data_IF_010067021160
#
_entry.id   IF_010067021160
#
_cell.length_a   1.000
_cell.length_b   1.000
_cell.length_c   1.000
_cell.angle_alpha   90.00
_cell.angle_beta   90.00
_cell.angle_gamma   90.00
#
_symmetry.space_group_name_H-M   'P 1'
#
loop_
_entity.id
_entity.type
_entity.pdbx_description
1 polymer ?
#
# COMPACT_ATOMS: atom_id res chain seq x y z
N UNK A 1 31.27 63.78 -40.83
CA UNK A 1 31.48 62.22 -40.55
C UNK A 1 30.89 61.88 -39.07
N UNK A 2 30.15 60.85 -38.87
CA UNK A 2 29.07 60.53 -37.58
C UNK A 2 29.06 59.08 -38.09
N UNK A 3 29.70 58.87 -36.95
CA UNK A 3 29.89 57.16 -36.43
C UNK A 3 28.26 56.60 -35.93
N UNK A 4 27.85 55.65 -36.01
CA UNK A 4 26.53 55.26 -35.58
C UNK A 4 26.79 54.17 -34.19
N UNK A 5 26.12 54.66 -33.50
CA UNK A 5 26.00 53.85 -31.91
C UNK A 5 25.53 52.45 -32.23
N UNK A 6 26.57 51.58 -32.15
CA UNK A 6 25.44 50.26 -31.65
C UNK A 6 24.91 49.73 -30.22
N UNK A 7 22.99 49.91 -30.20
CA UNK A 7 22.60 49.10 -29.43
C UNK A 7 22.74 48.06 -29.69
N UNK A 8 23.46 47.46 -27.89
CA UNK A 8 23.38 45.77 -27.44
C UNK A 8 22.00 45.75 -26.99
N UNK A 9 21.28 44.88 -27.33
CA UNK A 9 19.94 44.85 -27.05
C UNK A 9 20.33 43.06 -26.32
N UNK A 10 20.30 43.34 -24.81
CA UNK A 10 20.26 42.43 -23.71
C UNK A 10 19.26 41.86 -23.94
N UNK A 11 19.18 40.19 -24.19
CA UNK A 11 17.45 39.29 -23.80
C UNK A 11 17.87 39.21 -22.63
N UNK A 12 16.64 38.95 -21.45
CA UNK A 12 16.32 38.64 -20.81
C UNK A 12 15.84 36.92 -20.83
N UNK A 13 17.18 36.27 -20.00
CA UNK A 13 16.68 34.76 -19.57
C UNK A 13 15.79 34.48 -19.03
N UNK A 14 14.91 34.20 -19.53
CA UNK A 14 13.87 33.58 -18.33
C UNK A 14 13.89 32.38 -18.17
N UNK A 15 14.61 31.82 -16.68
CA UNK A 15 14.47 30.54 -16.64
C UNK A 15 12.85 30.65 -16.17
N UNK A 16 12.19 29.48 -16.74
CA UNK A 16 11.52 28.95 -16.80
C UNK A 16 11.75 27.73 -15.45
N UNK A 17 11.63 27.94 -14.19
CA UNK A 17 11.30 27.00 -13.60
C UNK A 17 10.44 25.52 -13.68
N UNK A 18 10.87 24.45 -13.79
CA UNK A 18 9.61 23.17 -14.07
C UNK A 18 8.98 22.72 -12.38
N UNK A 19 8.02 23.55 -11.92
CA UNK A 19 7.48 23.08 -11.40
C UNK A 19 7.07 21.35 -11.64
N UNK A 20 7.41 20.80 -11.42
CA UNK A 20 7.35 18.74 -11.02
C UNK A 20 5.74 19.15 -10.33
N UNK A 21 4.25 18.90 -10.99
CA UNK A 21 3.36 18.91 -10.22
C UNK A 21 4.01 17.93 -8.97
N UNK A 22 3.65 17.83 -7.68
CA UNK A 22 3.43 16.83 -6.62
C UNK A 22 2.31 15.68 -7.10
N UNK A 23 2.41 14.50 -7.53
CA UNK A 23 1.52 13.66 -7.78
C UNK A 23 0.76 13.19 -6.17
N UNK A 24 -0.50 13.91 -6.99
CA UNK A 24 -1.55 13.22 -5.14
C UNK A 24 -1.70 12.22 -6.07
N UNK A 25 -1.62 10.96 -5.21
CA UNK A 25 -2.28 9.78 -5.22
C UNK A 25 -3.47 10.30 -5.13
N UNK A 26 -4.12 9.14 -6.09
CA UNK A 26 -6.12 9.55 -6.07
C UNK A 26 -6.75 8.37 -5.24
N UNK A 27 -7.58 8.35 -4.27
CA UNK A 27 -7.94 7.72 -3.56
C UNK A 27 -8.48 6.77 -4.24
N UNK A 28 -8.29 4.92 -4.14
CA UNK A 28 -8.87 3.88 -5.01
C UNK A 28 -10.51 3.66 -4.62
N UNK A 29 -10.74 3.90 -5.63
CA UNK A 29 -12.70 4.08 -5.71
C UNK A 29 -12.71 2.23 -5.75
N UNK A 30 -12.69 1.70 -4.42
CA UNK A 30 -13.22 0.29 -4.37
C UNK A 30 -14.43 0.37 -3.68
N UNK A 31 -15.30 -1.06 -3.46
CA UNK A 31 -16.33 -1.12 -2.67
C UNK A 31 -16.30 -1.52 -1.51
N UNK A 32 -17.44 -0.45 -0.68
CA UNK A 32 -17.55 -0.92 0.49
C UNK A 32 -17.79 -2.38 1.18
N UNK A 33 -17.19 -3.05 2.40
CA UNK A 33 -18.14 -3.97 2.38
C UNK A 33 -19.36 -4.00 2.90
N UNK A 34 -20.35 -5.06 2.72
CA UNK A 34 -21.77 -4.91 3.52
C UNK A 34 -21.70 -5.80 4.82
N UNK A 35 -22.68 -5.65 5.68
CA UNK A 35 -22.53 -6.35 7.57
C UNK A 35 -22.30 -7.82 7.18
N UNK A 36 -23.12 -8.50 5.77
CA UNK A 36 -22.79 -9.86 5.66
C UNK A 36 -21.44 -10.17 5.16
N UNK A 37 -20.49 -9.37 4.05
CA UNK A 37 -19.36 -9.39 3.55
C UNK A 37 -18.13 -10.39 4.85
N UNK A 38 -17.94 -11.32 4.43
CA UNK A 38 -16.89 -11.91 4.84
C UNK A 38 -15.27 -12.38 4.16
N UNK A 39 -14.59 -12.48 5.04
CA UNK A 39 -13.09 -12.45 4.66
C UNK A 39 -13.01 -13.67 3.90
N UNK A 40 -13.04 -14.02 2.59
CA UNK A 40 -12.83 -15.54 2.11
C UNK A 40 -11.36 -16.70 2.33
N UNK A 41 -10.85 -16.00 2.83
CA UNK A 41 -9.34 -16.16 3.96
C UNK A 41 -9.48 -16.53 5.36
N UNK A 42 -10.16 -15.85 6.17
CA UNK A 42 -10.27 -16.57 7.46
C UNK A 42 -11.79 -16.05 8.16
N UNK A 43 -12.85 -16.00 7.44
CA UNK A 43 -14.32 -15.80 7.68
C UNK A 43 -15.05 -14.81 8.45
N UNK A 44 -13.57 -14.18 8.79
CA UNK A 44 -14.81 -13.11 9.70
C UNK A 44 -14.92 -11.71 9.04
N UNK A 45 -16.38 -11.08 9.76
CA UNK A 45 -17.17 -9.99 8.94
C UNK A 45 -16.10 -9.13 8.93
N UNK A 46 -15.79 -8.60 7.71
CA UNK A 46 -15.28 -7.47 7.26
C UNK A 46 -15.50 -6.01 7.61
N UNK A 47 -16.72 -6.17 7.87
CA UNK A 47 -17.63 -4.59 8.41
C UNK A 47 -16.99 -4.47 9.67
N UNK A 48 -17.20 -4.78 10.05
CA UNK A 48 -16.93 -4.92 11.65
C UNK A 48 -14.91 -4.17 12.05
N UNK A 49 -14.23 -4.20 11.11
CA UNK A 49 -13.22 -3.77 11.20
C UNK A 49 -12.63 -2.63 9.78
N UNK A 50 -13.47 -1.59 9.68
CA UNK A 50 -13.39 -0.39 9.00
C UNK A 50 -12.00 -0.02 8.44
N UNK A 51 -11.39 0.23 9.60
CA UNK A 51 -9.52 0.72 9.80
C UNK A 51 -8.60 -0.20 8.74
N UNK A 52 -9.58 -1.51 8.60
CA UNK A 52 -8.09 -2.19 8.62
C UNK A 52 -8.58 -3.37 6.52
N UNK A 53 -10.03 -2.86 6.23
CA UNK A 53 -10.27 -3.49 5.00
C UNK A 53 -9.58 -3.14 4.02
N UNK A 54 -9.06 -4.36 3.52
CA UNK A 54 -8.33 -4.68 1.88
C UNK A 54 -9.55 -5.09 0.63
N UNK A 55 -9.18 -4.45 -0.33
CA UNK A 55 -10.05 -5.32 -1.44
C UNK A 55 -9.32 -5.58 -2.80
N UNK A 56 -9.94 -6.82 -3.50
CA UNK A 56 -9.89 -7.41 -4.47
C UNK A 56 -10.82 -7.07 -5.59
N UNK A 57 -10.75 -6.52 -6.06
CA UNK A 57 -11.55 -6.52 -7.34
C UNK A 57 -11.94 -6.51 -8.96
N UNK A 58 -12.61 -7.10 -9.44
CA UNK A 58 -12.45 -7.92 -10.51
C UNK A 58 -12.77 -7.02 -11.79
N UNK A 59 -12.70 -7.12 -13.22
CA UNK A 59 -12.62 -6.33 -14.19
C UNK A 59 -14.26 -6.58 -14.20
N UNK A 60 -14.35 -8.09 -14.01
CA UNK A 60 -16.65 -7.58 -14.13
C UNK A 60 -17.15 -7.50 -12.87
N UNK A 61 -16.66 -6.67 -12.09
CA UNK A 61 -17.31 -5.77 -10.99
C UNK A 61 -17.27 -6.39 -9.65
N UNK A 62 -16.99 -8.01 -10.18
CA UNK A 62 -17.25 -8.66 -8.69
C UNK A 62 -15.87 -8.43 -7.88
N UNK A 63 -15.84 -8.46 -6.52
CA UNK A 63 -14.81 -8.31 -5.39
C UNK A 63 -15.00 -8.83 -4.38
N UNK A 64 -13.83 -9.34 -3.56
CA UNK A 64 -13.72 -9.73 -2.14
C UNK A 64 -13.26 -8.80 -1.68
N UNK A 65 -13.66 -9.10 -0.07
CA UNK A 65 -13.20 -8.31 0.99
C UNK A 65 -12.22 -8.32 1.89
N UNK A 66 -11.50 -8.13 2.76
CA UNK A 66 -10.41 -8.47 3.52
C UNK A 66 -10.81 -7.62 4.78
N UNK A 67 -10.24 -8.58 6.03
CA UNK A 67 -9.92 -7.92 7.30
C UNK A 67 -8.76 -7.11 7.87
N UNK A 68 -7.68 -7.44 6.99
CA UNK A 68 -6.64 -6.99 7.19
C UNK A 68 -5.57 -7.37 5.40
N UNK A 69 -4.94 -6.44 5.28
CA UNK A 69 -3.70 -6.95 4.51
C UNK A 69 -3.00 -7.98 3.91
N UNK A 70 -2.64 -8.57 5.10
CA UNK A 70 -2.08 -9.79 5.48
C UNK A 70 -3.11 -11.25 4.61
N UNK A 71 -4.36 -11.21 4.94
CA UNK A 71 -5.07 -12.09 4.61
C UNK A 71 -5.44 -11.67 2.69
N UNK A 72 -5.39 -10.56 2.41
CA UNK A 72 -5.44 -9.78 0.90
C UNK A 72 -4.25 -10.28 0.53
N UNK A 73 -2.81 -10.87 1.14
CA UNK A 73 -1.61 -11.22 0.57
C UNK A 73 -1.84 -12.65 0.74
N UNK A 74 -2.35 -13.27 1.47
CA UNK A 74 -2.49 -14.58 1.17
C UNK A 74 -3.39 -15.04 0.16
N UNK A 75 -4.41 -14.53 0.00
CA UNK A 75 -5.30 -14.32 -1.20
C UNK A 75 -5.15 -14.32 -2.34
N UNK A 76 -3.72 -13.42 -2.45
CA UNK A 76 -3.20 -13.10 -3.98
C UNK A 76 -2.32 -14.09 -4.37
N UNK A 77 -1.35 -14.52 -3.37
CA UNK A 77 -0.23 -15.69 -3.61
C UNK A 77 -0.98 -17.07 -3.80
N UNK A 78 -1.79 -17.11 -3.47
CA UNK A 78 -2.28 -18.61 -3.47
C UNK A 78 -4.19 -18.56 -4.53
N UNK A 79 -4.20 -17.98 -5.43
CA UNK A 79 -5.54 -17.52 -5.91
C UNK A 79 -6.16 -18.87 -6.17
N UNK A 80 -5.58 -20.18 -6.87
CA UNK A 80 -6.11 -21.29 -7.26
C UNK A 80 -6.73 -21.82 -5.70
N UNK A 81 -6.40 -21.86 -4.64
CA UNK A 81 -6.85 -22.22 -3.27
C UNK A 81 -8.32 -21.58 -2.97
N UNK A 82 -7.99 -20.03 -3.14
CA UNK A 82 -9.04 -18.65 -2.62
C UNK A 82 -10.14 -18.24 -3.80
N UNK A 83 -9.86 -18.40 -4.62
CA UNK A 83 -10.70 -18.04 -5.95
C UNK A 83 -10.69 -18.89 -6.83
N UNK A 84 -10.77 -20.23 -6.99
CA UNK A 84 -10.90 -21.26 -7.91
C UNK A 84 -11.59 -20.75 -9.43
N UNK A 85 -10.79 -20.27 -10.41
CA UNK A 85 -11.46 -19.33 -11.85
C UNK A 85 -11.22 -18.96 -11.88
N UNK A 86 -11.13 -17.88 -10.92
CA UNK A 86 -10.24 -16.50 -10.97
C UNK A 86 -8.43 -16.39 -11.76
N UNK A 87 -8.39 -15.90 -12.27
CA UNK A 87 -6.84 -15.31 -12.59
C UNK A 87 -6.38 -14.34 -12.42
N UNK A 88 -4.96 -13.92 -12.02
CA UNK A 88 -4.73 -12.67 -11.68
C UNK A 88 -4.75 -11.24 -12.55
N UNK A 89 -4.50 -11.53 -13.94
CA UNK A 89 -4.80 -10.75 -14.86
C UNK A 89 -6.58 -10.13 -14.90
N UNK A 90 -7.29 -10.81 -14.57
CA UNK A 90 -8.56 -10.33 -14.54
C UNK A 90 -9.01 -9.18 -12.97
N UNK A 91 -7.98 -9.00 -12.41
CA UNK A 91 -8.33 -8.55 -11.12
C UNK A 91 -7.53 -6.73 -12.03
N UNK A 92 -8.71 -5.73 -11.70
CA UNK A 92 -8.65 -4.78 -12.04
C UNK A 92 -7.72 -3.71 -11.05
N UNK A 93 -8.01 -3.67 -9.21
CA UNK A 93 -7.93 -3.05 -8.51
C UNK A 93 -7.67 -3.79 -7.33
N UNK A 94 -6.39 -3.34 -6.74
CA UNK A 94 -5.74 -4.16 -5.69
C UNK A 94 -6.17 -2.70 -4.28
N UNK A 95 -7.31 -2.92 -3.44
CA UNK A 95 -6.64 -1.56 -2.17
C UNK A 95 -6.71 -1.95 -1.02
N UNK A 96 -6.33 -1.08 -0.07
CA UNK A 96 -5.62 -1.60 1.39
C UNK A 96 -6.64 -0.24 2.08
N UNK A 97 -6.09 -0.45 3.42
CA UNK A 97 -6.98 0.68 3.92
C UNK A 97 -5.32 1.61 4.79
N UNK A 98 -5.09 3.01 4.44
CA UNK A 98 -3.96 3.76 4.87
C UNK A 98 -4.39 3.94 6.29
N UNK A 99 -3.60 3.39 7.21
CA UNK A 99 -3.20 3.23 8.37
C UNK A 99 -3.74 4.99 9.34
N UNK A 100 -3.01 6.04 8.76
CA UNK A 100 -3.24 7.41 9.50
C UNK A 100 -4.67 7.96 8.71
N UNK A 101 -4.73 7.65 7.50
CA UNK A 101 -5.55 8.62 7.07
C UNK A 101 -6.95 8.00 6.80
N UNK A 102 -7.28 6.17 7.05
CA UNK A 102 -8.46 5.96 7.05
C UNK A 102 -8.84 5.76 5.82
N UNK A 103 -7.87 6.10 4.33
CA UNK A 103 -8.32 6.37 2.88
C UNK A 103 -8.39 4.78 2.32
N UNK A 104 -8.79 4.57 1.58
CA UNK A 104 -8.34 3.51 0.64
C UNK A 104 -7.45 3.88 -0.96
N UNK A 105 -6.60 2.76 -0.33
CA UNK A 105 -4.99 3.16 -1.20
C UNK A 105 -4.85 2.25 -2.07
N UNK A 106 -3.85 2.51 -3.21
CA UNK A 106 -3.59 1.27 -4.31
C UNK A 106 -1.95 0.47 -3.19
N UNK A 107 -2.89 -0.92 -3.47
CA UNK A 107 -2.27 -1.85 -2.62
C UNK A 107 -0.48 -2.11 -3.40
N UNK A 108 -0.15 -1.92 -4.45
CA UNK A 108 0.95 -1.91 -4.91
C UNK A 108 1.75 -1.00 -5.04
N UNK A 109 1.33 0.49 -4.62
CA UNK A 109 1.80 1.34 -4.44
C UNK A 109 2.16 2.06 -2.82
N UNK A 110 1.20 1.09 -2.11
CA UNK A 110 1.53 1.33 -0.67
C UNK A 110 2.80 0.91 -0.07
N UNK A 111 3.12 1.28 1.21
CA UNK A 111 4.34 1.12 1.67
C UNK A 111 3.70 0.44 2.98
N UNK A 112 4.46 -0.97 3.62
CA UNK A 112 3.76 -2.17 4.84
C UNK A 112 5.38 -2.01 5.56
N UNK A 113 4.79 -1.98 6.65
CA UNK A 113 5.40 -2.20 7.47
C UNK A 113 5.36 -3.26 8.40
N UNK A 114 6.09 -4.00 8.88
CA UNK A 114 6.22 -5.18 9.24
C UNK A 114 6.70 -5.20 10.99
N UNK A 115 6.54 -5.70 11.91
CA UNK A 115 6.44 -6.39 13.20
C UNK A 115 6.40 -5.16 14.02
N UNK A 116 5.43 -4.32 13.78
CA UNK A 116 5.02 -3.44 14.87
C UNK A 116 4.23 -4.23 16.26
N UNK A 117 4.42 -2.93 17.15
CA UNK A 117 3.09 -3.34 18.26
C UNK A 117 2.00 -3.03 17.96
N UNK A 118 1.61 -2.87 16.79
CA UNK A 118 0.08 -2.50 16.27
C UNK A 118 -0.20 -4.08 15.95
N UNK A 119 -1.11 -4.60 16.60
CA UNK A 119 -2.28 -6.17 16.00
C UNK A 119 -3.34 -5.15 15.25
N UNK A 120 -3.87 -6.12 13.99
CA UNK A 120 -4.39 -6.19 13.09
C UNK A 120 -6.05 -7.36 13.59
N UNK A 121 -6.95 -7.13 12.92
CA UNK A 121 -7.89 -7.99 13.56
C UNK A 121 -7.43 -9.27 13.59
N UNK A 122 -6.33 -10.29 13.15
CA UNK A 122 -5.68 -11.55 12.90
C UNK A 122 -4.54 -11.53 13.62
N UNK A 123 -4.18 -10.01 14.46
CA UNK A 123 -2.74 -10.47 14.88
C UNK A 123 -2.23 -9.42 14.13
N UNK A 124 -0.35 -10.17 14.27
CA UNK A 124 0.15 -9.45 13.63
C UNK A 124 0.40 -9.13 12.25
N UNK A 125 0.19 -7.79 11.56
CA UNK A 125 -0.60 -7.51 10.18
C UNK A 125 0.77 -6.70 9.95
N UNK A 126 0.41 -6.33 8.38
CA UNK A 126 0.81 -5.83 7.54
C UNK A 126 0.30 -4.29 7.20
N UNK A 127 0.97 -3.10 8.26
CA UNK A 127 0.54 -1.95 8.04
C UNK A 127 0.71 -1.02 6.82
N UNK A 128 -0.42 -1.06 6.14
CA UNK A 128 -0.07 0.09 4.67
C UNK A 128 -0.38 1.33 5.19
N UNK A 129 0.52 2.06 4.57
CA UNK A 129 1.15 3.46 4.69
C UNK A 129 0.97 4.11 2.90
N UNK A 130 0.10 4.86 3.35
CA UNK A 130 0.09 5.98 1.87
C UNK A 130 1.91 6.66 1.36
N UNK A 131 2.92 7.16 1.99
CA UNK A 131 3.89 7.90 2.16
C UNK A 131 5.45 6.85 2.47
N UNK A 132 5.84 7.07 2.22
CA UNK A 132 7.06 6.45 2.70
C UNK A 132 7.55 7.17 4.04
N UNK A 133 7.30 8.84 4.37
CA UNK A 133 8.19 9.29 5.30
C UNK A 133 6.88 8.54 6.32
N UNK A 134 5.01 8.59 5.98
CA UNK A 134 4.61 7.98 6.97
C UNK A 134 4.89 6.60 7.83
N UNK A 135 5.57 5.83 6.85
CA UNK A 135 6.04 4.69 7.27
C UNK A 135 7.41 4.76 8.10
N UNK A 136 8.05 5.00 7.75
CA UNK A 136 9.21 5.68 8.55
C UNK A 136 8.91 6.28 10.06
N UNK A 137 8.17 7.46 10.04
CA UNK A 137 7.37 7.51 10.96
C UNK A 137 6.88 6.07 12.13
N UNK A 138 5.94 5.87 11.33
CA UNK A 138 4.95 4.66 11.90
C UNK A 138 6.24 3.48 12.74
N UNK A 139 7.35 3.11 11.82
CA UNK A 139 8.10 2.72 12.10
C UNK A 139 8.83 2.73 13.31
N UNK A 140 9.64 4.28 13.52
CA UNK A 140 9.56 4.52 14.78
C UNK A 140 8.97 4.76 15.97
N UNK A 141 7.21 4.92 15.78
CA UNK A 141 6.57 5.29 17.06
C UNK A 141 6.13 3.82 17.36
N UNK A 142 5.76 2.90 16.48
CA UNK A 142 5.07 1.34 16.80
C UNK A 142 6.39 0.51 16.72
N UNK A 143 7.30 0.64 17.12
CA UNK A 143 8.65 -0.16 17.37
C UNK A 143 8.36 -1.13 15.91
N UNK A 144 8.88 -0.77 14.58
CA UNK A 144 8.57 -1.85 13.32
C UNK A 144 9.91 -2.29 13.60
N UNK A 145 9.75 -3.08 12.59
CA UNK A 145 10.62 -3.92 12.54
C UNK A 145 11.68 -3.79 11.13
N UNK A 146 10.90 -3.12 9.93
CA UNK A 146 10.72 -3.41 8.72
C UNK A 146 9.96 -2.64 8.35
N UNK A 147 10.03 -2.33 6.35
CA UNK A 147 10.01 -1.29 5.51
C UNK A 147 9.99 -2.12 4.36
N UNK A 148 8.99 -2.42 4.08
CA UNK A 148 8.72 -3.21 2.37
C UNK A 148 7.24 -2.55 1.14
N UNK A 149 7.58 -3.35 0.45
CA UNK A 149 6.90 -2.85 -0.98
C UNK A 149 5.81 -4.42 -1.06
N UNK A 150 4.80 -3.86 -1.94
CA UNK A 150 3.99 -5.00 -2.50
C UNK A 150 4.35 -6.37 -2.82
N UNK A 151 5.59 -6.11 -3.70
CA UNK A 151 6.35 -7.25 -4.57
C UNK A 151 7.25 -8.10 -3.13
N UNK A 152 7.54 -7.67 -2.16
CA UNK A 152 8.36 -7.97 -1.10
C UNK A 152 7.69 -9.09 -0.30
N UNK A 153 6.45 -8.90 -0.59
CA UNK A 153 5.61 -10.11 0.74
C UNK A 153 5.43 -10.78 -0.35
N UNK A 154 5.79 -12.32 0.66
CA UNK A 154 6.40 -13.54 0.48
C UNK A 154 5.34 -14.68 1.24
N UNK A 155 4.82 -15.74 0.90
CA UNK A 155 4.59 -17.33 1.95
C UNK A 155 5.10 -16.96 2.68
N UNK A 156 6.60 -16.85 3.31
CA UNK A 156 7.51 -16.86 4.49
C UNK A 156 7.45 -16.04 5.43
N UNK A 157 6.96 -14.95 4.69
CA UNK A 157 6.79 -13.45 6.03
C UNK A 157 5.16 -13.72 6.14
N UNK A 158 4.09 -13.69 5.50
CA UNK A 158 2.73 -14.20 6.04
C UNK A 158 2.54 -15.09 7.27
N UNK A 159 3.77 -16.30 6.72
CA UNK A 159 3.48 -17.62 7.83
C UNK A 159 4.24 -16.76 9.26
N UNK A 160 5.24 -16.28 9.38
CA UNK A 160 5.96 -15.38 10.31
C UNK A 160 5.12 -14.65 10.65
N UNK A 161 4.48 -14.00 10.40
CA UNK A 161 3.22 -12.93 10.68
C UNK A 161 2.09 -13.71 11.45
N UNK A 162 1.78 -14.54 10.92
CA UNK A 162 0.93 -15.57 11.70
C UNK A 162 1.22 -15.97 12.87
N UNK A 163 2.23 -16.56 13.05
CA UNK A 163 2.86 -17.32 14.26
C UNK A 163 3.59 -16.12 15.24
N UNK A 164 3.25 -14.94 14.81
CA UNK A 164 3.73 -13.71 15.67
C UNK A 164 5.08 -13.61 16.05
N UNK A 165 6.17 -14.22 15.22
CA UNK A 165 7.61 -14.48 15.66
C UNK A 165 8.06 -13.53 14.24
N UNK A 166 7.90 -12.37 14.90
CA UNK A 166 9.37 -11.10 14.02
C UNK A 166 10.56 -11.44 14.53
N UNK A 167 11.47 -11.05 13.90
CA UNK A 167 13.18 -11.51 14.06
C UNK A 167 13.90 -10.91 14.79
N UNK A 168 14.68 -11.05 15.37
CA UNK A 168 16.07 -10.35 15.84
C UNK A 168 16.76 -10.45 14.18
N UNK A 169 16.74 -10.00 13.46
CA UNK A 169 17.83 -10.08 12.42
C UNK A 169 16.26 -9.76 10.59
N UNK A 170 15.28 -9.11 11.33
CA UNK A 170 14.58 -8.67 10.41
C UNK A 170 14.92 -7.54 9.50
N UNK A 171 15.72 -6.42 10.29
CA UNK A 171 16.67 -5.33 9.85
C UNK A 171 17.19 -5.55 9.33
N UNK A 172 18.10 -6.97 8.88
CA UNK A 172 19.35 -7.30 7.75
C UNK A 172 18.41 -7.99 6.52
N UNK A 173 17.05 -8.14 6.64
CA UNK A 173 16.73 -8.84 5.44
C UNK A 173 15.81 -7.99 4.59
N UNK A 174 15.17 -6.69 5.45
CA UNK A 174 14.53 -5.86 5.31
C UNK A 174 14.93 -4.34 5.28
N UNK A 175 15.95 -3.81 5.11
CA UNK A 175 16.55 -2.71 5.25
C UNK A 175 15.27 -1.77 4.98
N UNK A 176 15.65 -0.52 5.92
CA UNK A 176 15.05 0.61 5.86
C UNK A 176 15.79 1.14 4.34
N UNK A 177 15.38 1.15 3.32
CA UNK A 177 16.30 1.65 1.84
C UNK A 177 15.27 3.16 1.60
#
# INVERSE_FOLDING_TARGET
>A
MIKPIRASLLAPFFLLGAWSPLALVEPVATTNPTQEDTCPVCGMFVAKYPAWIATVQYQDGHSHQFDGAKDLFKYLLDLPKWAPGHRREEIAVIGVTDYYTVTRIDARLAWYVIGSDVLGPMGHELIPLETREDADTFLADHAGQGIIRFDDVTPALLSELDAGRFFQGASDRYPAR
#
